data_IF_141509285900
#
_entry.id   IF_141509285900
#
_cell.length_a   1.000
_cell.length_b   1.000
_cell.length_c   1.000
_cell.angle_alpha   90.00
_cell.angle_beta   90.00
_cell.angle_gamma   90.00
#
_symmetry.space_group_name_H-M   'P 1'
#
loop_
_entity.id
_entity.type
_entity.pdbx_description
1 polymer ?
#
# COMPACT_ATOMS: atom_id res chain seq x y z
N UNK A 1 4.00 21.65 15.71
CA UNK A 1 3.27 21.43 14.96
C UNK A 1 3.10 20.30 15.30
N UNK A 2 2.17 19.69 16.20
CA UNK A 2 1.63 18.27 16.35
C UNK A 2 0.72 17.75 15.66
N UNK A 3 1.04 16.70 14.46
CA UNK A 3 0.37 16.06 13.76
C UNK A 3 -0.56 15.34 14.20
N UNK A 4 -1.80 15.70 14.92
CA UNK A 4 -2.81 15.35 14.99
C UNK A 4 -3.70 14.61 14.25
N UNK A 5 -3.08 13.31 14.25
CA UNK A 5 -3.50 12.25 13.10
C UNK A 5 -5.24 12.05 13.32
N UNK A 6 -6.04 12.35 12.11
CA UNK A 6 -7.50 12.18 12.10
C UNK A 6 -7.78 10.85 12.23
N UNK A 7 -8.85 10.20 12.73
CA UNK A 7 -9.06 8.91 12.63
C UNK A 7 -9.45 8.55 11.36
N UNK A 8 -8.81 7.10 10.62
CA UNK A 8 -8.91 6.81 9.70
C UNK A 8 -10.15 6.86 9.05
N UNK A 9 -11.64 6.72 9.43
CA UNK A 9 -12.92 7.12 9.10
C UNK A 9 -13.44 8.65 8.94
N UNK A 10 -12.41 9.15 9.61
CA UNK A 10 -12.69 10.71 9.54
C UNK A 10 -11.79 11.40 7.95
N UNK A 11 -11.38 10.60 7.61
CA UNK A 11 -10.41 11.03 6.22
C UNK A 11 -11.25 10.02 5.09
N UNK A 12 -11.86 10.66 4.27
CA UNK A 12 -12.74 10.57 3.36
C UNK A 12 -11.42 10.26 1.67
N UNK A 13 -10.55 11.26 1.71
CA UNK A 13 -9.32 11.29 0.81
C UNK A 13 -8.21 11.88 1.59
N UNK A 14 -7.07 10.92 1.57
CA UNK A 14 -5.98 11.32 1.50
C UNK A 14 -5.26 12.53 1.24
N UNK A 15 -4.59 13.68 1.50
CA UNK A 15 -3.97 14.88 0.87
C UNK A 15 -2.25 14.15 0.90
N UNK A 16 -2.07 14.47 -0.63
CA UNK A 16 -0.65 14.16 -0.31
C UNK A 16 0.03 15.69 -0.39
N UNK A 17 1.21 15.59 0.72
CA UNK A 17 2.35 16.49 0.87
C UNK A 17 3.74 16.03 0.18
N UNK A 18 4.68 17.20 0.35
CA UNK A 18 5.77 16.69 -0.08
C UNK A 18 6.78 16.52 0.94
N UNK A 19 7.17 15.31 0.85
CA UNK A 19 8.79 14.71 2.30
C UNK A 19 8.81 16.08 2.41
N UNK A 20 9.38 16.27 3.95
CA UNK A 20 10.19 16.73 4.35
C UNK A 20 11.35 16.47 4.68
N UNK A 21 12.58 17.11 4.32
CA UNK A 21 14.35 17.14 3.99
C UNK A 21 14.87 15.84 4.53
N UNK A 22 14.60 15.19 5.63
CA UNK A 22 15.02 14.36 6.60
C UNK A 22 14.85 13.36 6.27
N UNK A 23 13.50 12.73 5.64
CA UNK A 23 13.30 11.36 5.37
C UNK A 23 14.11 10.49 3.87
N UNK A 24 14.66 9.41 4.02
CA UNK A 24 15.60 8.84 3.27
C UNK A 24 15.09 8.73 1.84
N UNK A 25 15.62 8.54 0.53
CA UNK A 25 15.05 7.97 -0.63
C UNK A 25 14.66 6.04 -0.35
N UNK A 26 13.10 5.64 -1.08
CA UNK A 26 13.53 4.29 -0.89
C UNK A 26 11.92 4.07 -1.03
N UNK A 27 10.71 4.43 -1.21
CA UNK A 27 9.82 4.19 -1.61
C UNK A 27 9.23 5.50 -2.40
N UNK A 28 7.99 5.33 -4.15
CA UNK A 28 7.07 6.37 -4.58
C UNK A 28 6.57 7.07 -3.74
N UNK A 29 5.55 6.41 -3.05
CA UNK A 29 4.87 7.53 -1.97
C UNK A 29 4.72 6.52 -0.66
N UNK A 30 4.25 6.80 0.28
CA UNK A 30 4.17 6.44 2.00
C UNK A 30 2.89 7.08 2.28
N UNK A 31 1.71 5.97 2.57
CA UNK A 31 0.52 6.48 3.53
C UNK A 31 1.01 6.64 5.49
N UNK A 32 1.09 7.94 5.63
CA UNK A 32 1.60 8.34 7.05
C UNK A 32 0.15 9.52 7.69
N UNK A 33 -0.60 8.22 8.70
CA UNK A 33 -1.63 8.85 9.72
C UNK A 33 -2.29 9.85 8.48
N UNK A 34 -2.81 8.82 7.68
CA UNK A 34 -3.77 9.80 6.80
C UNK A 34 -3.56 10.94 5.80
N UNK A 35 -2.03 11.04 5.35
CA UNK A 35 -1.58 11.78 4.64
C UNK A 35 -0.28 10.81 3.88
N UNK A 36 -0.59 10.82 2.05
CA UNK A 36 0.23 10.75 1.51
C UNK A 36 1.95 11.35 1.36
N UNK A 37 2.81 10.58 1.59
CA UNK A 37 3.64 11.57 1.63
C UNK A 37 4.74 11.10 0.63
N UNK A 38 5.03 12.48 -0.49
CA UNK A 38 5.65 12.35 -1.86
C UNK A 38 7.06 12.53 -1.89
N UNK A 39 8.26 12.68 -2.67
CA UNK A 39 9.46 13.02 -2.51
C UNK A 39 8.90 14.56 -3.10
N UNK A 40 8.73 14.84 -3.88
CA UNK A 40 8.54 16.54 -4.94
C UNK A 40 6.92 17.00 -4.32
N UNK A 41 7.19 18.62 -4.80
CA UNK A 41 5.59 18.74 -4.27
C UNK A 41 5.15 19.11 -5.86
N UNK A 42 5.87 18.62 -7.18
CA UNK A 42 5.09 18.27 -8.10
C UNK A 42 4.33 16.89 -7.88
N UNK A 43 5.20 16.16 -7.42
CA UNK A 43 4.08 14.38 -7.24
C UNK A 43 3.21 14.73 -6.06
N UNK A 44 3.77 15.66 -5.13
CA UNK A 44 2.58 15.48 -4.33
C UNK A 44 1.05 16.63 -5.09
N UNK A 45 1.45 17.48 -5.99
CA UNK A 45 0.20 18.29 -6.41
C UNK A 45 -0.31 17.33 -7.62
N UNK A 46 0.21 16.28 -8.42
CA UNK A 46 -0.20 15.49 -8.88
C UNK A 46 -1.30 14.39 -8.28
N UNK A 47 -0.90 13.91 -6.98
CA UNK A 47 -1.89 13.52 -6.07
C UNK A 47 -3.06 13.76 -5.60
N UNK A 48 -2.81 15.19 -5.21
CA UNK A 48 -3.85 16.18 -5.25
C UNK A 48 -4.99 16.13 -6.38
N UNK A 49 -4.46 16.57 -7.76
CA UNK A 49 -5.44 16.63 -8.40
C UNK A 49 -5.83 15.14 -9.60
N UNK A 50 -4.85 13.83 -8.98
CA UNK A 50 -5.57 12.94 -10.03
C UNK A 50 -5.40 11.50 -9.18
N UNK A 51 -6.89 11.13 -9.32
CA UNK A 51 -6.79 9.84 -8.98
C UNK A 51 -6.58 8.92 -9.57
N UNK A 52 -4.86 8.66 -9.63
CA UNK A 52 -4.54 7.32 -10.41
C UNK A 52 -4.06 5.86 -9.52
N UNK A 53 -3.68 4.95 -10.37
CA UNK A 53 -3.55 3.53 -9.30
C UNK A 53 -2.61 3.72 -8.47
N UNK A 54 -1.19 4.72 -8.54
CA UNK A 54 -1.10 4.92 -6.61
C UNK A 54 -1.52 5.58 -5.85
N UNK A 55 -2.35 6.73 -6.15
CA UNK A 55 -3.06 7.20 -5.32
C UNK A 55 -4.31 6.59 -4.80
N UNK A 56 -4.68 5.24 -5.37
CA UNK A 56 -5.65 4.06 -5.29
C UNK A 56 -4.93 2.79 -4.23
N UNK A 57 -3.68 2.94 -4.42
CA UNK A 57 -2.99 2.07 -3.97
C UNK A 57 -2.56 2.77 -1.80
N UNK A 58 -2.75 3.75 -1.93
CA UNK A 58 -2.41 4.48 -0.66
C UNK A 58 -4.11 4.88 -0.08
N UNK A 59 -4.95 4.88 -1.15
CA UNK A 59 -6.15 4.80 -0.58
C UNK A 59 -6.79 3.57 0.35
N UNK A 60 -6.00 2.83 -0.53
CA UNK A 60 -6.24 1.29 0.13
C UNK A 60 -5.85 0.85 1.44
N UNK A 61 -4.38 1.61 1.66
CA UNK A 61 -4.34 1.64 3.33
C UNK A 61 -5.31 2.09 4.20
N UNK A 62 -5.63 3.51 3.93
CA UNK A 62 -6.24 4.22 4.66
C UNK A 62 -7.95 2.95 5.22
N UNK A 63 -7.93 2.61 3.85
CA UNK A 63 -9.62 1.91 4.20
C UNK A 63 -9.18 0.16 4.98
N UNK A 64 -7.56 0.09 4.80
CA UNK A 64 -7.07 -1.39 6.03
C UNK A 64 -6.89 -0.52 7.54
N UNK A 65 -6.61 0.44 7.06
CA UNK A 65 -6.86 1.30 8.70
C UNK A 65 -8.42 1.27 9.54
N UNK A 66 -9.49 1.61 8.62
CA UNK A 66 -10.55 1.62 9.00
C UNK A 66 -10.94 0.45 9.54
N UNK A 67 -10.43 -0.40 8.82
CA UNK A 67 -10.55 -2.19 9.03
C UNK A 67 -9.80 -2.43 10.28
N UNK A 68 -8.78 -1.79 10.77
CA UNK A 68 -7.96 -2.26 11.46
C UNK A 68 -8.48 -1.67 13.17
N UNK A 69 -9.59 -1.70 13.24
CA UNK A 69 -10.18 -1.12 14.81
C UNK A 69 -9.91 0.04 14.52
N UNK A 70 -10.10 0.92 13.05
CA UNK A 70 -10.18 2.56 12.61
C UNK A 70 -9.14 3.50 13.81
N UNK A 71 -7.87 2.70 13.49
CA UNK A 71 -6.72 3.59 13.92
C UNK A 71 -5.23 3.05 13.63
N UNK A 72 -4.79 4.18 13.46
CA UNK A 72 -3.47 4.11 12.81
C UNK A 72 -2.25 3.51 13.51
N UNK A 73 -2.36 3.48 14.51
CA UNK A 73 -1.46 2.62 15.45
C UNK A 73 -1.65 1.43 15.53
N UNK A 74 -3.02 0.73 15.62
CA UNK A 74 -3.38 -0.65 15.40
C UNK A 74 -2.47 -1.25 13.60
N UNK A 75 -2.77 -0.60 12.78
CA UNK A 75 -2.58 -0.58 11.11
C UNK A 75 -1.41 -0.58 11.28
N UNK A 76 -0.51 0.06 11.69
CA UNK A 76 1.11 0.18 11.99
C UNK A 76 1.58 -1.08 12.33
N UNK A 77 1.04 -1.50 13.85
CA UNK A 77 1.78 -2.42 14.99
C UNK A 77 1.68 -3.96 13.77
N UNK A 78 0.37 -4.32 13.01
CA UNK A 78 0.12 -4.91 12.44
C UNK A 78 1.08 -5.32 11.12
N UNK A 79 1.15 -4.11 10.77
CA UNK A 79 1.96 -4.31 9.75
C UNK A 79 3.52 -4.04 9.63
N UNK A 80 3.54 -3.36 10.81
CA UNK A 80 5.05 -3.64 11.74
C UNK A 80 5.09 -5.16 11.72
N UNK A 81 4.50 -5.94 12.43
CA UNK A 81 4.76 -6.87 13.09
C UNK A 81 4.96 -8.12 11.55
N UNK A 82 3.99 -8.05 10.59
CA UNK A 82 3.92 -8.96 9.30
C UNK A 82 5.39 -8.63 8.56
N UNK A 83 5.78 -7.13 8.14
CA UNK A 83 6.79 -6.98 7.79
C UNK A 83 8.19 -7.58 8.58
N UNK A 84 8.08 -7.39 9.87
CA UNK A 84 9.01 -8.26 10.47
C UNK A 84 9.16 -10.24 10.52
N UNK A 85 8.15 -10.45 10.54
CA UNK A 85 7.69 -11.73 10.12
C UNK A 85 8.15 -12.71 8.50
N UNK A 86 7.97 -11.15 7.55
CA UNK A 86 8.38 -11.43 6.19
C UNK A 86 9.95 -11.33 6.37
N UNK A 87 10.94 -10.43 6.43
CA UNK A 87 12.19 -10.07 6.84
C UNK A 87 13.27 -11.12 7.07
N UNK A 88 12.72 -11.75 7.75
CA UNK A 88 13.26 -13.31 7.92
C UNK A 88 13.45 -14.18 6.93
N UNK A 89 12.65 -13.86 5.37
CA UNK A 89 13.03 -13.72 3.98
C UNK A 89 13.52 -13.66 3.00
N UNK A 90 14.55 -12.13 3.90
CA UNK A 90 15.28 -11.65 3.22
C UNK A 90 16.24 -12.40 2.21
N UNK A 91 16.76 -13.36 2.60
CA UNK A 91 17.88 -13.68 1.86
C UNK A 91 17.03 -14.70 0.26
N UNK A 92 16.15 -14.73 0.46
CA UNK A 92 15.83 -15.35 -1.08
C UNK A 92 14.67 -13.80 -1.48
N UNK A 93 14.45 -12.99 -0.66
CA UNK A 93 13.96 -12.02 -1.25
C UNK A 93 14.12 -10.81 -1.21
N UNK A 94 14.68 -9.67 -1.62
CA UNK A 94 15.27 -8.59 -0.95
C UNK A 94 13.81 -7.69 -0.83
N UNK A 95 13.90 -7.24 0.38
CA UNK A 95 12.06 -6.41 0.27
C UNK A 95 11.35 -7.28 0.64
N UNK A 96 11.42 -8.34 1.27
CA UNK A 96 10.78 -9.85 1.45
C UNK A 96 9.50 -8.82 2.61
N UNK A 97 10.05 -7.96 3.53
CA UNK A 97 9.23 -7.57 4.71
C UNK A 97 7.97 -6.55 3.93
N UNK A 98 8.44 -5.90 2.72
CA UNK A 98 7.58 -5.32 1.73
C UNK A 98 6.83 -6.04 1.16
N UNK A 99 7.18 -6.52 0.03
CA UNK A 99 6.64 -7.36 -1.14
C UNK A 99 5.92 -8.91 -0.49
N UNK A 100 6.39 -9.28 0.55
CA UNK A 100 5.19 -10.43 1.32
C UNK A 100 4.57 -9.84 2.34
N UNK A 101 4.08 -8.23 2.61
CA UNK A 101 3.13 -8.04 3.56
C UNK A 101 1.82 -8.06 3.12
N UNK A 102 1.05 -8.86 4.04
CA UNK A 102 -0.73 -9.24 3.36
C UNK A 102 -1.72 -7.59 3.39
N UNK A 103 -1.06 -6.44 3.79
CA UNK A 103 -1.73 -5.28 3.16
C UNK A 103 -0.76 -4.69 1.62
N UNK A 104 0.28 -5.13 1.70
CA UNK A 104 0.66 -4.73 0.63
C UNK A 104 0.31 -5.34 -0.78
N UNK A 105 0.45 -6.81 -0.78
CA UNK A 105 -0.36 -7.82 -1.59
C UNK A 105 -1.81 -7.50 -1.78
N UNK A 106 -2.74 -7.27 -0.92
CA UNK A 106 -3.91 -6.21 -1.27
C UNK A 106 -4.01 -5.01 -1.86
N UNK A 107 -3.21 -4.36 -1.38
CA UNK A 107 -3.16 -3.22 -1.95
C UNK A 107 -2.34 -2.76 -3.73
N UNK A 108 -1.27 -3.89 -3.91
CA UNK A 108 -1.01 -4.27 -5.30
C UNK A 108 -2.09 -5.16 -6.33
N UNK A 109 -3.05 -6.08 -5.49
CA UNK A 109 -3.77 -6.73 -6.15
C UNK A 109 -4.74 -5.71 -6.85
N UNK A 110 -4.79 -4.75 -5.81
CA UNK A 110 -6.53 -3.48 -6.29
C UNK A 110 -6.09 -1.98 -6.83
N UNK A 111 -4.61 -1.96 -6.84
CA UNK A 111 -4.59 -0.82 -7.25
C UNK A 111 -4.26 -0.18 -8.51
N UNK A 112 -5.12 -1.17 -9.47
CA UNK A 112 -5.61 -1.16 -11.16
C UNK A 112 -7.27 -0.95 -10.97
N UNK A 113 -7.80 -1.51 -10.37
CA UNK A 113 -9.03 -0.93 -10.04
C UNK A 113 -9.68 -0.18 -9.15
N UNK A 114 -9.99 1.00 -9.97
CA UNK A 114 -10.34 2.34 -9.71
C UNK A 114 -11.92 1.86 -8.77
N UNK A 115 -12.42 0.87 -8.84
CA UNK A 115 -13.80 1.21 -8.16
C UNK A 115 -13.79 -0.20 -7.42
N UNK A 116 -12.60 -0.54 -7.00
CA UNK A 116 -11.94 -1.93 -5.77
C UNK A 116 -12.78 -1.26 -4.38
N UNK A 117 -12.54 0.15 -3.83
CA UNK A 117 -13.27 0.87 -2.49
C UNK A 117 -14.09 1.06 -2.94
N UNK A 118 -15.00 1.20 -3.53
CA UNK A 118 -16.16 1.83 -3.58
C UNK A 118 -17.30 0.46 -3.70
N UNK A 119 -16.53 -0.39 -3.88
CA UNK A 119 -17.61 -2.03 -4.22
C UNK A 119 -17.46 -2.31 -2.56
N UNK A 120 -16.28 -2.85 -2.10
CA UNK A 120 -15.87 -2.87 -0.61
C UNK A 120 -15.99 -2.70 0.25
N UNK A 121 -16.41 -1.55 -0.06
CA UNK A 121 -16.07 -0.05 1.77
C UNK A 121 -15.20 -0.37 2.70
N UNK A 122 -14.71 -1.36 2.26
CA UNK A 122 -13.70 -1.49 3.32
C UNK A 122 -12.30 -2.82 2.98
N UNK A 123 -11.39 -2.32 3.51
CA UNK A 123 -9.73 -2.90 2.41
C UNK A 123 -9.52 -4.22 3.37
N UNK A 124 -10.00 -5.44 3.50
CA UNK A 124 -10.01 -6.60 4.41
C UNK A 124 -9.67 -7.95 3.74
N UNK A 125 -8.98 -7.74 2.25
CA UNK A 125 -8.68 -9.07 1.78
C UNK A 125 -7.06 -9.58 2.54
N UNK A 126 -6.28 -8.50 2.37
CA UNK A 126 -5.22 -8.61 3.56
C UNK A 126 -5.70 -10.07 4.68
N UNK A 127 -7.00 -10.11 5.52
CA UNK A 127 -6.72 -11.24 6.50
C UNK A 127 -6.88 -11.95 5.67
N UNK A 128 -7.15 -12.79 4.72
CA UNK A 128 -6.96 -13.70 3.63
C UNK A 128 -5.21 -13.91 3.83
N UNK A 129 -4.58 -12.99 3.07
CA UNK A 129 -3.50 -13.01 2.88
C UNK A 129 -2.46 -13.11 4.16
N UNK A 130 -2.97 -12.80 5.27
CA UNK A 130 -2.17 -13.26 6.83
C UNK A 130 -2.60 -14.40 7.11
N UNK A 131 -3.60 -15.37 6.75
CA UNK A 131 -3.13 -16.79 6.98
C UNK A 131 -2.68 -17.45 5.73
N UNK A 132 -1.86 -16.90 5.02
CA UNK A 132 -1.31 -17.45 4.24
C UNK A 132 0.48 -17.75 4.86
N UNK A 133 1.25 -18.58 4.49
CA UNK A 133 2.54 -19.05 4.61
C UNK A 133 3.23 -17.97 3.96
N UNK A 134 4.15 -17.94 4.12
CA UNK A 134 5.46 -16.77 3.39
C UNK A 134 5.87 -17.38 2.09
N UNK A 135 5.59 -19.16 1.82
CA UNK A 135 5.57 -19.25 0.74
C UNK A 135 4.39 -19.57 0.20
N UNK A 136 3.32 -19.46 0.74
CA UNK A 136 2.39 -18.96 0.03
C UNK A 136 2.37 -17.69 -0.88
N UNK A 137 2.69 -16.75 -0.01
CA UNK A 137 1.98 -15.22 -0.41
C UNK A 137 3.89 -15.07 -0.83
N UNK A 138 4.50 -15.74 -1.11
CA UNK A 138 5.85 -15.29 -2.38
C UNK A 138 5.73 -15.99 -3.39
N UNK A 139 4.76 -17.05 -3.47
CA UNK A 139 4.09 -17.28 -5.12
C UNK A 139 3.00 -16.69 -5.46
N UNK A 140 2.23 -16.16 -4.61
CA UNK A 140 1.17 -15.74 -5.14
C UNK A 140 1.67 -13.69 -6.08
N UNK A 141 2.88 -13.81 -5.11
CA UNK A 141 3.56 -12.12 -5.26
C UNK A 141 3.82 -12.75 -7.08
N UNK A 142 5.03 -13.78 -7.10
CA UNK A 142 5.29 -14.05 -8.48
C UNK A 142 4.25 -14.22 -9.50
N UNK A 143 3.60 -14.92 -9.02
CA UNK A 143 2.04 -14.97 -10.15
C UNK A 143 1.95 -14.00 -10.58
N UNK A 144 1.61 -12.76 -9.60
CA UNK A 144 0.81 -11.72 -9.95
C UNK A 144 1.94 -10.39 -11.04
N UNK A 145 3.19 -10.83 -10.57
CA UNK A 145 4.64 -9.95 -11.49
C UNK A 145 4.41 -10.57 -12.50
N UNK A 146 4.56 -11.71 -12.70
CA UNK A 146 4.82 -12.46 -14.18
C UNK A 146 3.79 -12.53 -15.40
N UNK A 147 1.77 -12.37 -14.53
CA UNK A 147 1.35 -11.18 -15.61
C UNK A 147 1.08 -10.45 -15.90
N UNK A 148 1.21 -9.42 -14.91
CA UNK A 148 1.67 -7.81 -15.70
C UNK A 148 2.39 -7.53 -16.55
N UNK A 149 4.05 -8.80 -16.33
CA UNK A 149 4.85 -8.66 -17.22
C UNK A 149 4.82 -8.66 -18.33
N UNK A 150 3.94 -9.62 -18.18
CA UNK A 150 2.97 -10.54 -20.16
C UNK A 150 2.40 -10.02 -20.74
N UNK A 151 1.38 -8.82 -19.85
CA UNK A 151 0.19 -8.18 -20.44
C UNK A 151 0.82 -6.71 -20.93
N UNK A 152 1.88 -6.62 -20.19
CA UNK A 152 2.40 -5.05 -20.62
C UNK A 152 3.11 -5.27 -22.15
N UNK A 153 3.84 -6.26 -22.17
CA UNK A 153 4.75 -7.20 -23.72
C UNK A 153 3.30 -7.04 -24.41
N UNK A 154 2.62 -7.81 -24.63
CA UNK A 154 1.37 -7.66 -25.52
C UNK A 154 0.55 -6.42 -26.03
N UNK A 155 0.68 -5.21 -25.06
CA UNK A 155 0.26 -4.05 -25.39
C UNK A 155 1.60 -3.14 -26.11
N UNK A 156 2.76 -3.47 -26.02
CA UNK A 156 4.18 -2.72 -26.78
C UNK A 156 4.17 -3.58 -27.55
N UNK A 157 3.68 -4.24 -27.90
CA UNK A 157 4.17 -5.17 -29.35
C UNK A 157 2.59 -4.77 -30.34
N UNK A 158 1.88 -4.01 -30.33
CA UNK A 158 1.02 -3.62 -31.07
C UNK A 158 1.41 -1.82 -31.56
#
# INVERSE_FOLDING_TARGET
MMLRSARPSRTEDMKAIAKPRWIKQGYEALTFFGTIITHTTQEAEMFNRRFDFLKNHEMIHLYQARATHDSWTCFYLLYGWYWLCASRYYRRLPNAGYLLNPFELEAYGHMHDIHYLQRQQQAVEWKHYAQMSLAERYTHYTKNMLQKQMSKNLVSSQ
#
